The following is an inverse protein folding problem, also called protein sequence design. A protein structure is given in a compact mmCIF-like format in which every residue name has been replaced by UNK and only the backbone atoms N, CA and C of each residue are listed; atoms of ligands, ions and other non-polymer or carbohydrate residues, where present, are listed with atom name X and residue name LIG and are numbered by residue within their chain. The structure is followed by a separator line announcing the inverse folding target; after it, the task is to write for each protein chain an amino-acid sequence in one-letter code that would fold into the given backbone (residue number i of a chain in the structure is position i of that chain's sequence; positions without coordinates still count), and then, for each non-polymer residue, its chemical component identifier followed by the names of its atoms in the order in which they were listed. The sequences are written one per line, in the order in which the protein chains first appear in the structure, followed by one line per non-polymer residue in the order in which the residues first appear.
data_IF_861229442162
#
_entry.id   IF_861229442162
#
_cell.length_a   1.000
_cell.length_b   1.000
_cell.length_c   1.000
_cell.angle_alpha   90.00
_cell.angle_beta   90.00
_cell.angle_gamma   90.00
#
_symmetry.space_group_name_H-M   'P 1'
#
loop_
_entity.id
_entity.type
_entity.pdbx_description
1 polymer ?
#
# COMPACT_ATOMS: atom_id res chain seq x y z
N UNK A 1 -13.68 5.66 40.55
CA UNK A 1 -15.22 5.91 39.66
C UNK A 1 -14.50 6.92 38.02
N UNK A 2 -14.46 8.44 38.53
CA UNK A 2 -14.05 9.31 37.75
C UNK A 2 -12.30 8.99 36.59
N UNK A 3 -11.08 8.02 37.22
CA UNK A 3 -10.50 7.62 36.39
C UNK A 3 -11.28 6.50 35.56
N UNK A 4 -11.82 5.45 36.10
CA UNK A 4 -12.66 4.53 35.09
C UNK A 4 -13.10 4.76 34.26
N UNK A 5 -14.07 5.82 34.25
CA UNK A 5 -14.89 6.57 33.65
C UNK A 5 -14.23 6.89 32.52
N UNK A 6 -12.58 7.97 32.58
CA UNK A 6 -11.81 8.21 31.75
C UNK A 6 -11.68 7.29 30.78
N UNK A 7 -10.88 5.82 31.24
CA UNK A 7 -10.23 4.75 30.44
C UNK A 7 -11.37 4.22 29.73
N UNK A 8 -12.35 4.14 30.04
CA UNK A 8 -14.02 3.19 29.63
C UNK A 8 -13.76 3.44 27.61
N UNK A 9 -14.02 4.99 27.85
CA UNK A 9 -13.57 4.75 26.31
C UNK A 9 -12.66 4.23 24.79
N UNK A 10 -11.64 4.20 25.65
CA UNK A 10 -10.00 4.19 25.08
C UNK A 10 -9.63 2.52 25.03
N UNK A 11 -9.55 1.84 26.19
CA UNK A 11 -9.25 0.64 26.47
C UNK A 11 -10.34 -0.32 26.38
N UNK A 12 -9.77 -1.45 25.92
CA UNK A 12 -10.75 -2.70 26.01
C UNK A 12 -11.18 -3.44 27.17
N UNK A 13 -9.77 -3.57 27.93
CA UNK A 13 -10.03 -3.83 29.37
C UNK A 13 -9.26 -2.78 30.54
N UNK A 14 -9.75 -2.73 31.20
CA UNK A 14 -9.52 -2.15 32.42
C UNK A 14 -8.32 -2.41 33.60
N UNK A 15 -8.71 -4.35 33.63
CA UNK A 15 -8.27 -4.72 35.41
C UNK A 15 -6.85 -5.71 34.46
N UNK A 16 -7.58 -5.96 33.66
CA UNK A 16 -6.62 -6.93 32.68
C UNK A 16 -5.30 -6.91 32.36
N UNK A 17 -4.08 -7.69 32.07
CA UNK A 17 -2.68 -7.34 31.98
C UNK A 17 -2.53 -6.96 30.55
N UNK A 18 -3.99 -8.03 29.56
CA UNK A 18 -3.97 -7.86 28.27
C UNK A 18 -4.74 -6.62 27.59
N UNK A 19 -4.88 -5.94 26.90
CA UNK A 19 -6.07 -4.91 26.35
C UNK A 19 -5.68 -4.50 25.03
N UNK A 20 -6.49 -3.41 24.72
CA UNK A 20 -6.17 -3.01 23.54
C UNK A 20 -6.71 -1.28 23.14
N UNK A 21 -5.66 -0.41 22.58
CA UNK A 21 -6.34 0.56 22.65
C UNK A 21 -7.80 1.06 21.48
N UNK A 22 -8.83 2.11 21.85
CA UNK A 22 -9.66 1.73 21.09
C UNK A 22 -10.20 3.67 20.86
N UNK A 23 -10.63 4.22 19.86
CA UNK A 23 -11.46 5.57 19.69
C UNK A 23 -10.07 6.59 20.81
N UNK A 24 -8.89 6.12 19.96
CA UNK A 24 -7.42 7.41 20.06
C UNK A 24 -6.75 7.64 18.81
N UNK A 25 -7.06 8.76 18.67
CA UNK A 25 -6.02 9.45 17.40
C UNK A 25 -4.52 8.85 17.47
N UNK A 26 -4.11 7.95 15.98
CA UNK A 26 -2.66 7.42 15.67
C UNK A 26 -1.82 8.34 16.56
N UNK A 27 -1.54 9.27 16.54
CA UNK A 27 -0.71 10.16 16.90
C UNK A 27 -0.76 10.36 18.79
N UNK A 28 -1.82 9.58 18.91
CA UNK A 28 -2.08 9.74 20.63
C UNK A 28 -1.39 8.41 21.40
N UNK A 29 -1.55 7.42 20.52
CA UNK A 29 -1.18 5.76 20.61
C UNK A 29 0.27 6.03 20.14
N UNK A 30 0.59 6.46 18.98
CA UNK A 30 2.17 6.27 18.62
C UNK A 30 3.17 7.08 20.23
N UNK A 31 2.70 8.25 20.31
CA UNK A 31 3.19 8.68 21.88
C UNK A 31 3.02 8.23 22.73
N UNK A 32 1.76 7.74 23.52
CA UNK A 32 1.74 7.05 24.81
C UNK A 32 2.75 5.65 24.62
N UNK A 33 2.81 5.05 23.28
CA UNK A 33 3.28 4.02 23.67
C UNK A 33 4.86 4.04 23.57
N UNK A 34 6.04 5.36 22.97
CA UNK A 34 6.66 6.26 22.99
C UNK A 34 7.13 6.56 24.21
N UNK A 35 6.06 7.27 25.11
CA UNK A 35 6.21 7.22 26.94
C UNK A 35 6.39 6.14 27.34
N UNK A 36 5.46 4.80 27.49
CA UNK A 36 5.63 3.62 27.71
C UNK A 36 6.38 2.38 27.85
N UNK A 37 7.18 2.88 26.49
CA UNK A 37 8.84 1.83 26.48
C UNK A 37 10.04 3.18 27.60
N UNK A 38 9.83 3.89 28.00
CA UNK A 38 10.90 5.10 29.34
C UNK A 38 10.06 5.11 30.16
N UNK A 39 9.04 4.49 30.87
CA UNK A 39 8.29 4.90 32.09
C UNK A 39 8.17 3.79 32.67
N UNK A 40 7.70 3.81 34.03
CA UNK A 40 8.39 2.32 35.48
C UNK A 40 6.11 2.26 35.19
N UNK A 41 5.52 3.36 35.29
CA UNK A 41 4.36 3.39 35.08
C UNK A 41 3.31 2.84 34.17
N UNK A 42 2.33 2.25 34.18
CA UNK A 42 1.08 1.56 33.03
C UNK A 42 0.93 2.23 32.24
N UNK A 43 0.33 1.70 31.21
CA UNK A 43 -0.02 2.73 29.77
C UNK A 43 -1.26 3.57 30.82
N UNK A 44 -2.25 2.58 31.03
CA UNK A 44 -3.67 3.96 31.50
C UNK A 44 -3.10 4.71 32.72
N UNK A 45 -2.25 4.46 33.52
CA UNK A 45 -1.58 5.96 33.91
C UNK A 45 -1.34 6.77 33.29
N UNK A 46 -0.42 6.14 32.38
CA UNK A 46 0.35 7.35 31.50
C UNK A 46 -0.98 8.12 31.01
N UNK A 47 -1.63 7.54 30.20
CA UNK A 47 -2.66 8.44 29.51
C UNK A 47 -3.65 9.38 30.32
N UNK A 48 -3.98 8.61 31.55
CA UNK A 48 -4.66 9.10 32.96
C UNK A 48 -3.79 10.48 33.23
N UNK A 49 -2.34 10.55 33.24
CA UNK A 49 -1.21 11.47 33.82
C UNK A 49 -1.41 12.80 33.02
N UNK A 50 -0.99 12.21 31.30
CA UNK A 50 -0.19 12.84 30.30
C UNK A 50 -1.58 13.58 29.27
N UNK A 51 -2.51 12.59 29.23
CA UNK A 51 -3.37 12.50 27.80
C UNK A 51 -5.00 13.12 28.29
N UNK A 52 -5.49 12.50 29.20
CA UNK A 52 -6.64 12.01 29.56
C UNK A 52 -7.55 13.67 30.34
N UNK A 53 -6.66 14.55 30.46
CA UNK A 53 -6.83 15.86 30.73
C UNK A 53 -6.73 16.85 29.76
N UNK A 54 -8.35 17.23 29.90
CA UNK A 54 -8.48 18.57 28.62
C UNK A 54 -7.90 19.59 28.42
N UNK A 55 -7.60 19.68 27.28
CA UNK A 55 -6.80 21.59 27.78
C UNK A 55 -8.08 22.19 27.72
N UNK A 56 -7.37 23.38 28.22
CA UNK A 56 -8.40 24.33 29.18
C UNK A 56 -9.38 24.73 28.13
N UNK A 57 -9.38 24.58 26.75
CA UNK A 57 -10.05 25.38 25.47
C UNK A 57 -11.00 24.31 24.63
N UNK A 58 -11.35 23.39 25.34
CA UNK A 58 -12.04 22.19 24.49
C UNK A 58 -13.60 22.06 25.27
N UNK A 59 -14.99 23.15 25.44
CA UNK A 59 -15.71 22.38 25.74
C UNK A 59 -16.76 21.65 24.41
N UNK A 60 -17.09 20.92 24.58
CA UNK A 60 -18.33 19.86 24.06
C UNK A 60 -17.15 19.89 22.43
N UNK A 61 -16.64 18.53 21.82
CA UNK A 61 -16.68 18.13 20.41
C UNK A 61 -16.62 17.00 20.93
N UNK A 62 -17.07 15.79 20.51
CA UNK A 62 -17.47 14.32 20.40
C UNK A 62 -16.26 13.55 19.95
N UNK A 63 -15.61 12.92 21.00
CA UNK A 63 -15.01 12.13 20.69
C UNK A 63 -13.75 11.60 20.17
N UNK A 64 -12.78 13.11 19.60
CA UNK A 64 -11.57 12.80 18.64
C UNK A 64 -10.69 13.77 19.59
N UNK A 65 -10.56 15.02 20.26
CA UNK A 65 -10.06 15.97 20.53
C UNK A 65 -9.04 15.40 21.68
N UNK A 66 -9.24 14.39 22.55
CA UNK A 66 -8.25 13.80 23.46
C UNK A 66 -6.93 13.91 23.41
N UNK A 67 -6.10 14.93 23.70
CA UNK A 67 -4.64 15.11 23.84
C UNK A 67 -3.94 15.21 22.57
N UNK A 68 -4.40 15.50 21.55
CA UNK A 68 -4.05 15.79 20.20
C UNK A 68 -2.51 17.05 19.82
N UNK A 69 -3.16 17.81 20.51
CA UNK A 69 -1.59 19.05 21.16
C UNK A 69 -0.70 18.80 21.58
N UNK A 70 -0.83 18.18 23.00
CA UNK A 70 0.42 17.69 23.41
C UNK A 70 0.59 15.82 22.73
N UNK A 71 0.11 15.42 22.46
CA UNK A 71 0.91 14.39 21.97
C UNK A 71 1.73 14.67 20.56
N UNK A 72 1.11 15.82 19.72
CA UNK A 72 2.13 16.20 18.45
C UNK A 72 3.22 16.81 19.01
N UNK A 73 2.75 18.27 20.33
CA UNK A 73 4.31 18.07 20.88
C UNK A 73 5.65 17.44 21.54
N UNK A 74 4.60 16.39 21.91
CA UNK A 74 5.36 15.25 22.84
C UNK A 74 5.91 14.74 21.36
N UNK A 75 5.25 13.78 19.99
CA UNK A 75 5.85 13.23 19.30
C UNK A 75 6.67 13.93 18.21
N UNK A 76 6.42 15.79 18.19
CA UNK A 76 7.57 16.10 17.76
C UNK A 76 9.15 16.32 18.70
N UNK A 77 9.19 16.69 19.82
CA UNK A 77 10.47 16.50 20.42
C UNK A 77 10.88 15.04 20.65
N UNK A 78 10.36 13.86 20.43
CA UNK A 78 11.00 12.41 20.38
C UNK A 78 11.53 12.23 18.88
N UNK A 79 10.14 12.74 18.22
CA UNK A 79 10.93 12.09 16.68
C UNK A 79 11.96 13.12 16.36
N UNK A 80 12.02 14.41 16.77
CA UNK A 80 13.54 14.99 15.80
C UNK A 80 14.30 15.23 16.69
N UNK A 81 14.19 14.53 18.24
CA UNK A 81 15.37 14.88 19.23
C UNK A 81 16.30 13.12 19.14
N UNK A 82 15.40 12.40 19.00
CA UNK A 82 15.99 11.40 19.27
C UNK A 82 16.28 9.94 18.25
N UNK A 83 16.09 10.07 17.12
CA UNK A 83 15.60 9.62 15.30
C UNK A 83 15.27 8.23 15.63
N UNK A 84 14.11 8.00 17.01
CA UNK A 84 13.32 7.32 16.94
C UNK A 84 12.31 6.54 15.95
N UNK A 85 12.45 6.27 14.77
CA UNK A 85 11.86 5.86 13.55
C UNK A 85 10.63 5.05 14.00
N UNK A 86 10.90 4.13 14.78
CA UNK A 86 10.49 2.96 15.26
C UNK A 86 9.04 3.34 15.87
N UNK A 87 8.65 4.93 16.52
CA UNK A 87 7.75 5.28 16.91
C UNK A 87 6.52 5.26 15.72
N UNK A 88 7.15 5.91 14.37
CA UNK A 88 6.32 6.08 13.92
C UNK A 88 5.72 4.54 12.60
N UNK A 89 5.80 3.34 13.48
CA UNK A 89 5.01 2.25 13.01
C UNK A 89 4.33 2.16 13.88
N UNK A 90 4.00 2.70 14.75
CA UNK A 90 2.88 2.82 16.06
C UNK A 90 1.74 3.72 15.61
N UNK A 91 1.57 4.38 14.17
CA UNK A 91 0.50 4.70 13.71
C UNK A 91 0.05 4.15 12.51
N UNK A 92 -1.55 3.82 12.28
CA UNK A 92 -1.70 3.72 10.72
C UNK A 92 -2.90 3.94 10.54
N UNK A 93 -2.88 4.26 9.04
CA UNK A 93 -4.11 4.46 8.24
C UNK A 93 -4.46 3.45 7.42
N UNK A 94 -5.89 3.25 7.22
CA UNK A 94 -6.86 2.75 5.85
C UNK A 94 -6.67 3.86 4.75
N UNK A 95 -6.05 3.87 3.79
CA UNK A 95 -6.03 4.97 2.56
C UNK A 95 -6.69 3.98 1.43
N UNK A 96 -7.42 4.64 0.72
CA UNK A 96 -7.73 4.59 -0.56
C UNK A 96 -7.35 5.11 -1.94
N UNK A 97 -6.90 4.03 -2.91
CA UNK A 97 -6.80 5.11 -4.26
C UNK A 97 -7.32 4.40 -5.46
N UNK A 98 -8.54 5.63 -5.75
CA UNK A 98 -8.85 5.05 -7.38
C UNK A 98 -8.97 5.35 -8.22
N UNK A 99 -8.92 4.93 -8.94
CA UNK A 99 -8.50 5.27 -10.70
C UNK A 99 -7.12 5.19 -10.65
N UNK A 100 -6.06 4.31 -10.49
CA UNK A 100 -5.20 4.04 -10.19
C UNK A 100 -4.88 3.22 -11.94
N UNK A 101 -3.65 3.56 -12.43
CA UNK A 101 -3.26 2.69 -13.45
C UNK A 101 -2.93 1.64 -12.82
N UNK A 102 -2.93 0.28 -13.81
CA UNK A 102 -2.27 -1.13 -13.18
C UNK A 102 -0.70 -1.20 -12.82
N UNK A 103 -0.20 0.52 -13.53
CA UNK A 103 1.34 0.61 -13.64
C UNK A 103 1.61 1.40 -11.72
N UNK A 104 0.31 2.36 -11.54
CA UNK A 104 0.57 3.02 -10.93
C UNK A 104 0.54 2.33 -9.54
N UNK A 105 -0.56 1.01 -9.68
CA UNK A 105 -1.06 -0.02 -8.68
C UNK A 105 0.19 -0.88 -8.45
N UNK A 106 1.19 -1.13 -8.96
CA UNK A 106 2.30 -1.98 -8.66
C UNK A 106 3.19 -1.02 -7.90
N UNK A 107 3.36 0.42 -7.98
CA UNK A 107 3.94 0.95 -7.18
C UNK A 107 3.77 0.93 -6.03
N UNK A 108 2.23 1.40 -5.81
CA UNK A 108 1.75 1.56 -4.73
C UNK A 108 1.55 0.39 -3.58
N UNK A 109 1.75 -1.03 -4.35
CA UNK A 109 1.95 -2.23 -3.74
C UNK A 109 3.15 -2.91 -3.42
N UNK A 110 4.35 -1.99 -3.76
CA UNK A 110 5.67 -2.54 -3.90
C UNK A 110 6.43 -2.47 -1.90
N UNK A 111 5.50 -1.96 -1.17
CA UNK A 111 5.63 -1.88 0.11
C UNK A 111 5.72 -3.33 0.78
N UNK A 112 6.84 -3.70 1.66
CA UNK A 112 6.32 -5.02 2.54
C UNK A 112 5.67 -5.09 3.73
N UNK A 113 5.76 -3.17 4.33
CA UNK A 113 5.17 -3.32 5.88
C UNK A 113 4.11 -2.86 5.43
N UNK A 114 2.88 -3.24 4.67
CA UNK A 114 1.78 -2.71 4.31
C UNK A 114 0.68 -4.12 3.81
N UNK A 115 -0.33 -3.71 3.80
CA UNK A 115 -1.65 -4.90 3.79
C UNK A 115 -2.10 -3.68 2.50
N UNK A 116 -2.41 -4.95 1.27
CA UNK A 116 -2.97 -4.40 0.00
C UNK A 116 -4.22 -5.26 0.05
N UNK A 117 -5.21 -4.25 -0.92
CA UNK A 117 -6.08 -4.82 -1.72
C UNK A 117 -6.68 -4.36 -2.61
N UNK A 118 -6.15 -4.60 -4.27
CA UNK A 118 -6.94 -4.35 -5.48
C UNK A 118 -7.86 -5.06 -6.13
N UNK A 119 -8.80 -4.24 -6.66
CA UNK A 119 -9.81 -4.47 -7.37
C UNK A 119 -8.98 -5.66 -8.42
N UNK A 120 -9.75 -6.99 -8.70
CA UNK A 120 -9.44 -7.66 -9.05
C UNK A 120 -9.88 -7.99 -10.33
N UNK A 121 -8.96 -8.17 -11.37
CA UNK A 121 -9.06 -8.40 -13.02
C UNK A 121 -9.54 -9.52 -13.10
N UNK A 122 -9.71 -10.89 -12.19
CA UNK A 122 -10.18 -11.90 -12.71
C UNK A 122 -11.42 -12.28 -12.21
N UNK A 123 -12.00 -11.03 -11.25
CA UNK A 123 -13.15 -11.16 -11.32
C UNK A 123 -14.59 -9.99 -11.48
N UNK A 124 -13.71 -8.76 -12.00
CA UNK A 124 -14.54 -7.64 -12.06
C UNK A 124 -13.57 -7.34 -13.30
N UNK A 125 -15.20 -7.25 -14.12
CA UNK A 125 -14.93 -7.23 -16.06
C UNK A 125 -14.73 -6.05 -16.21
N UNK A 126 -14.14 -5.49 -17.07
CA UNK A 126 -13.65 -4.24 -17.82
C UNK A 126 -14.63 -4.11 -19.04
N UNK A 127 -15.53 -3.78 -18.93
CA UNK A 127 -16.80 -3.91 -20.41
C UNK A 127 -17.49 -2.70 -19.92
N UNK A 128 -17.25 -1.67 -18.94
CA UNK A 128 -18.11 -0.61 -18.81
C UNK A 128 -17.31 0.60 -19.22
N UNK A 129 -18.19 1.58 -19.40
CA UNK A 129 -17.80 2.66 -19.88
C UNK A 129 -17.89 4.23 -18.91
N UNK A 130 -17.17 4.14 -17.67
CA UNK A 130 -17.84 5.01 -16.77
C UNK A 130 -17.51 6.75 -17.20
N UNK A 131 -18.82 7.81 -17.33
CA UNK A 131 -18.30 8.87 -17.73
C UNK A 131 -18.06 8.53 -19.29
N UNK A 132 -18.73 7.81 -20.04
CA UNK A 132 -18.54 7.69 -21.71
C UNK A 132 -17.25 7.00 -22.08
N UNK A 133 -16.32 6.81 -21.30
CA UNK A 133 -15.14 6.51 -21.42
C UNK A 133 -14.71 4.90 -21.09
N UNK A 134 -14.10 3.96 -21.62
CA UNK A 134 -13.05 3.07 -21.00
C UNK A 134 -12.01 3.22 -19.94
N UNK A 135 -11.83 2.50 -19.53
CA UNK A 135 -11.35 2.59 -17.50
C UNK A 135 -9.68 2.46 -18.28
N UNK A 136 -9.00 3.32 -18.60
CA UNK A 136 -7.71 3.43 -18.94
C UNK A 136 -7.52 5.03 -18.45
N UNK A 137 -6.27 5.16 -18.10
CA UNK A 137 -5.15 6.22 -17.70
C UNK A 137 -4.64 6.41 -19.37
N UNK A 138 -4.97 8.28 -19.28
CA UNK A 138 -4.32 8.60 -20.52
C UNK A 138 -2.89 9.69 -20.02
N UNK A 139 -1.70 8.92 -19.77
CA UNK A 139 -0.33 9.90 -19.26
C UNK A 139 -0.57 11.27 -19.45
N UNK A 140 -0.14 12.00 -18.64
CA UNK A 140 -0.37 13.91 -18.99
C UNK A 140 1.28 13.64 -19.86
N UNK A 141 2.42 13.36 -20.02
CA UNK A 141 3.32 13.56 -20.54
C UNK A 141 2.91 13.06 -22.48
N UNK A 142 1.72 12.72 -22.64
CA UNK A 142 1.37 12.67 -23.69
C UNK A 142 0.46 13.83 -24.16
N UNK A 143 0.11 14.91 -23.68
CA UNK A 143 -0.18 16.35 -23.79
C UNK A 143 0.56 17.16 -24.75
N UNK A 144 1.68 16.77 -24.92
CA UNK A 144 2.47 17.89 -25.66
C UNK A 144 3.00 17.16 -27.13
N UNK A 145 2.35 16.11 -26.94
CA UNK A 145 2.33 14.93 -28.19
C UNK A 145 1.15 14.50 -28.63
N UNK A 146 0.45 15.53 -29.47
CA UNK A 146 -1.11 15.19 -29.96
C UNK A 146 -1.20 13.80 -30.84
N UNK A 147 -0.44 14.04 -31.73
CA UNK A 147 -0.25 12.72 -32.83
C UNK A 147 -0.30 11.26 -31.92
N UNK A 148 0.66 11.16 -30.95
CA UNK A 148 1.00 9.56 -30.41
C UNK A 148 -0.03 9.59 -28.93
N UNK A 149 -1.27 10.94 -28.47
CA UNK A 149 -2.10 10.88 -27.47
C UNK A 149 -2.96 10.35 -28.27
N UNK A 150 -3.56 10.80 -29.44
CA UNK A 150 -4.93 10.11 -30.25
C UNK A 150 -4.54 8.39 -30.74
N UNK A 151 -3.07 8.47 -31.02
CA UNK A 151 -2.44 7.12 -30.89
C UNK A 151 -2.64 5.93 -30.22
N UNK A 152 -2.31 6.66 -29.34
CA UNK A 152 -2.43 5.73 -27.68
C UNK A 152 -4.16 5.80 -27.20
N UNK A 153 -4.82 6.30 -27.02
CA UNK A 153 -6.37 6.31 -26.95
C UNK A 153 -7.27 5.68 -27.95
N UNK A 154 -7.05 5.51 -29.65
CA UNK A 154 -7.54 4.77 -30.35
C UNK A 154 -6.76 3.21 -30.32
N UNK A 155 -5.97 2.72 -29.73
CA UNK A 155 -5.20 1.66 -29.57
C UNK A 155 -5.40 0.44 -28.27
N UNK A 156 -5.82 2.14 -27.09
CA UNK A 156 -6.35 1.06 -26.03
C UNK A 156 -8.12 0.97 -25.97
N UNK A 157 -9.05 2.26 -26.71
CA UNK A 157 -10.11 1.89 -27.40
C UNK A 157 -10.54 0.23 -27.82
N UNK A 158 -9.60 0.33 -28.68
CA UNK A 158 -9.90 -1.05 -29.38
C UNK A 158 -9.36 -2.16 -28.52
N UNK A 159 -8.16 -2.23 -27.69
CA UNK A 159 -8.19 -2.96 -26.55
C UNK A 159 -9.36 -3.80 -25.95
N UNK A 160 -9.85 -2.35 -25.41
CA UNK A 160 -11.15 -2.90 -24.40
C UNK A 160 -12.49 -2.92 -25.24
N UNK A 161 -12.87 -2.82 -26.53
CA UNK A 161 -13.85 -3.07 -26.93
C UNK A 161 -13.34 -4.75 -27.55
N UNK A 162 -12.84 -4.79 -27.92
CA UNK A 162 -11.93 -6.31 -28.20
C UNK A 162 -11.93 -7.39 -27.21
N UNK A 163 -11.52 -6.93 -25.68
CA UNK A 163 -11.86 -7.50 -24.29
C UNK A 163 -13.51 -7.36 -24.29
N UNK A 164 -14.41 -6.18 -24.23
CA UNK A 164 -15.92 -6.21 -23.75
C UNK A 164 -16.64 -7.36 -24.88
N UNK A 165 -16.22 -7.12 -26.42
CA UNK A 165 -16.96 -8.47 -27.18
C UNK A 165 -16.88 -9.75 -27.31
N UNK A 166 -15.24 -10.09 -26.72
CA UNK A 166 -15.15 -11.05 -26.27
C UNK A 166 -15.51 -11.98 -25.20
N UNK A 167 -15.92 -10.78 -24.27
CA UNK A 167 -16.39 -11.63 -22.95
C UNK A 167 -17.61 -12.54 -22.55
N UNK A 168 -18.96 -12.08 -23.73
CA UNK A 168 -19.75 -13.10 -23.72
C UNK A 168 -19.19 -14.13 -24.72
N UNK A 169 -18.74 -14.52 -25.31
CA UNK A 169 -18.55 -15.51 -26.06
C UNK A 169 -17.45 -16.87 -25.85
N UNK A 170 -16.53 -16.12 -24.58
CA UNK A 170 -15.32 -16.69 -23.82
C UNK A 170 -16.48 -17.18 -22.49
N UNK A 171 -17.30 -16.77 -22.08
CA UNK A 171 -18.16 -17.35 -21.35
C UNK A 171 -19.02 -18.29 -21.45
N UNK A 172 -19.59 -18.45 -23.02
CA UNK A 172 -20.47 -19.84 -23.35
C UNK A 172 -19.44 -20.67 -23.54
N UNK A 173 -17.69 -20.46 -24.05
CA UNK A 173 -16.94 -21.48 -24.09
C UNK A 173 -16.72 -21.93 -22.95
N UNK A 174 -16.38 -21.26 -22.16
CA UNK A 174 -16.16 -21.60 -20.60
C UNK A 174 -17.44 -22.82 -19.93
N UNK A 175 -18.53 -22.25 -20.02
CA UNK A 175 -19.88 -23.05 -19.92
C UNK A 175 -20.03 -24.65 -20.58
N UNK A 176 -19.30 -24.47 -21.59
CA UNK A 176 -19.19 -25.70 -22.48
C UNK A 176 -18.17 -26.44 -22.24
N UNK A 177 -17.12 -26.04 -21.97
CA UNK A 177 -15.97 -26.59 -21.38
C UNK A 177 -16.19 -27.01 -19.51
N UNK A 178 -17.16 -26.60 -18.85
CA UNK A 178 -17.22 -27.06 -17.94
C UNK A 178 -18.86 -26.42 -17.66
N UNK A 179 -19.95 -27.72 -18.00
CA UNK A 179 -21.07 -28.36 -17.60
C UNK A 179 -21.55 -28.04 -16.02
N UNK A 180 -22.84 -27.53 -15.91
CA UNK A 180 -22.90 -26.84 -14.45
C UNK A 180 -23.64 -28.62 -14.09
N UNK A 181 -22.79 -28.90 -12.76
CA UNK A 181 -23.29 -30.28 -12.18
C UNK A 181 -24.79 -30.31 -11.28
N UNK A 182 -25.75 -30.97 -11.23
CA UNK A 182 -26.99 -30.27 -10.70
C UNK A 182 -27.18 -30.79 -9.25
N UNK A 183 -25.63 -30.77 -8.81
CA UNK A 183 -25.85 -30.26 -7.14
C UNK A 183 -25.22 -28.70 -6.76
N UNK A 184 -24.69 -28.55 -8.40
CA UNK A 184 -24.36 -26.61 -7.38
C UNK A 184 -24.81 -25.52 -7.54
N UNK A 185 -24.56 -24.81 -6.80
CA UNK A 185 -25.11 -23.34 -6.33
C UNK A 185 -25.18 -22.81 -8.32
N UNK A 186 -26.47 -21.88 -8.82
CA UNK A 186 -26.65 -21.60 -9.87
C UNK A 186 -25.47 -19.93 -9.37
N UNK A 187 -25.82 -19.38 -8.77
CA UNK A 187 -24.90 -18.22 -8.12
C UNK A 187 -23.47 -18.75 -8.46
N UNK A 188 -22.92 -19.82 -7.56
CA UNK A 188 -21.60 -20.20 -7.17
C UNK A 188 -21.07 -20.39 -8.94
N UNK A 189 -21.36 -20.77 -9.62
CA UNK A 189 -21.19 -21.36 -10.99
C UNK A 189 -21.31 -20.54 -11.74
N UNK A 190 -22.23 -19.20 -12.02
CA UNK A 190 -22.35 -18.42 -12.69
C UNK A 190 -21.06 -17.56 -12.04
N UNK A 191 -20.79 -17.03 -11.10
CA UNK A 191 -19.21 -16.39 -10.76
C UNK A 191 -18.33 -17.22 -11.11
N UNK A 192 -17.89 -18.79 -11.12
CA UNK A 192 -16.80 -19.12 -11.64
C UNK A 192 -16.74 -18.74 -12.91
N UNK A 193 -17.70 -19.15 -13.61
CA UNK A 193 -17.69 -18.93 -15.29
C UNK A 193 -16.93 -17.67 -15.68
N UNK A 194 -17.60 -16.27 -15.01
CA UNK A 194 -16.97 -15.33 -15.22
C UNK A 194 -15.87 -15.01 -14.81
N UNK A 195 -15.96 -15.44 -13.64
CA UNK A 195 -14.04 -15.46 -13.18
C UNK A 195 -13.14 -16.21 -14.26
N UNK A 196 -13.26 -17.33 -14.61
CA UNK A 196 -12.60 -17.90 -15.80
C UNK A 196 -12.51 -17.12 -16.98
N UNK A 197 -13.66 -17.14 -17.52
CA UNK A 197 -13.42 -15.76 -18.50
C UNK A 197 -13.31 -14.80 -18.54
N UNK A 198 -12.82 -13.95 -17.59
CA UNK A 198 -12.08 -12.63 -17.40
C UNK A 198 -10.81 -13.16 -16.96
N UNK A 199 -9.99 -14.14 -16.21
CA UNK A 199 -8.68 -14.58 -16.42
C UNK A 199 -7.82 -14.68 -17.70
N UNK A 200 -9.15 -15.14 -18.56
CA UNK A 200 -8.65 -15.72 -19.39
C UNK A 200 -8.33 -14.15 -20.99
N UNK A 201 -9.16 -13.54 -20.40
CA UNK A 201 -9.02 -11.87 -21.12
C UNK A 201 -8.27 -11.31 -20.83
N UNK A 202 -7.96 -11.34 -19.58
CA UNK A 202 -7.09 -10.17 -18.79
C UNK A 202 -5.84 -9.96 -19.75
N UNK A 203 -5.39 -10.99 -20.47
CA UNK A 203 -4.08 -10.37 -21.54
C UNK A 203 -4.47 -9.14 -22.59
N UNK A 204 -5.69 -9.24 -22.63
CA UNK A 204 -5.94 -8.09 -23.65
C UNK A 204 -6.34 -7.17 -22.84
N UNK A 205 -6.07 -6.85 -21.73
CA UNK A 205 -5.98 -5.28 -20.64
C UNK A 205 -4.74 -4.77 -20.65
N UNK A 206 -4.86 -3.58 -21.21
CA UNK A 206 -3.56 -3.00 -21.24
C UNK A 206 -2.81 -2.12 -19.75
N UNK A 207 -1.73 -2.33 -19.61
CA UNK A 207 -1.06 -1.69 -18.32
C UNK A 207 -1.88 -0.65 -18.26
N UNK A 208 -2.14 0.67 -18.84
CA UNK A 208 -3.21 1.66 -18.71
C UNK A 208 -4.18 1.26 -17.75
N UNK A 209 -5.00 -0.09 -18.15
CA UNK A 209 -6.16 -0.17 -17.19
C UNK A 209 -6.44 0.25 -15.72
N UNK A 210 -7.16 1.07 -15.64
CA UNK A 210 -7.29 1.74 -14.20
C UNK A 210 -8.00 0.61 -12.82
N UNK A 211 -7.64 0.95 -11.87
CA UNK A 211 -7.56 -0.23 -10.87
C UNK A 211 -8.24 0.74 -9.12
N UNK A 212 -8.70 -0.18 -8.53
CA UNK A 212 -9.13 0.83 -7.06
C UNK A 212 -7.76 -0.49 -6.23
N UNK A 213 -6.82 0.43 -5.29
CA UNK A 213 -6.39 0.16 -4.58
C UNK A 213 -7.00 0.10 -2.83
N UNK A 214 -7.09 -0.56 -2.10
CA UNK A 214 -7.25 -0.43 -0.63
C UNK A 214 -5.82 -0.29 -0.12
N UNK A 215 -5.40 0.32 1.29
CA UNK A 215 -3.89 0.27 1.54
C UNK A 215 -4.16 0.28 3.25
N UNK A 216 -3.45 -0.38 3.84
CA UNK A 216 -3.37 -0.40 5.44
C UNK A 216 -1.90 0.07 5.75
N UNK A 217 -1.52 0.61 6.29
CA UNK A 217 0.28 0.70 6.86
C UNK A 217 0.21 1.69 7.74
N UNK A 218 1.59 1.50 8.31
CA UNK A 218 2.09 2.35 8.91
C UNK A 218 2.24 3.70 8.82
N UNK A 219 2.69 4.86 9.45
CA UNK A 219 2.74 6.22 8.61
C UNK A 219 4.60 5.97 8.64
N UNK A 220 5.40 5.22 8.91
CA UNK A 220 6.91 4.73 8.55
C UNK A 220 6.43 4.00 7.23
N UNK A 221 5.90 3.38 7.03
CA UNK A 221 5.65 2.73 5.58
C UNK A 221 5.08 3.26 4.27
N UNK A 222 4.32 4.49 4.86
CA UNK A 222 3.74 5.53 4.01
C UNK A 222 4.72 6.67 3.86
N UNK A 223 5.61 7.29 4.54
CA UNK A 223 7.07 8.10 3.93
C UNK A 223 7.47 7.08 3.48
N UNK A 224 7.94 5.78 3.88
CA UNK A 224 8.67 5.24 2.29
C UNK A 224 8.37 5.13 0.87
N UNK A 225 7.11 5.24 1.25
CA UNK A 225 6.18 4.60 -0.38
C UNK A 225 6.13 6.00 -0.94
N UNK A 226 6.09 7.20 -0.20
CA UNK A 226 6.15 8.79 -1.01
C UNK A 226 7.54 8.97 -1.26
N UNK A 227 8.48 8.58 -0.72
CA UNK A 227 9.85 9.51 -1.49
C UNK A 227 10.23 8.52 -2.28
N UNK A 228 9.93 7.36 -2.56
CA UNK A 228 10.20 6.47 -3.84
C UNK A 228 8.87 6.81 -4.87
N UNK A 229 7.87 7.62 -4.17
CA UNK A 229 6.80 7.93 -5.73
C UNK A 229 6.98 8.84 -6.11
N UNK A 230 7.52 9.73 -5.66
CA UNK A 230 8.22 11.12 -6.09
C UNK A 230 9.36 11.29 -6.83
N UNK A 231 10.16 10.15 -6.32
CA UNK A 231 11.34 9.63 -7.47
C UNK A 231 11.11 8.88 -8.90
N UNK A 232 9.81 8.80 -8.56
CA UNK A 232 9.08 7.79 -9.75
C UNK A 232 9.41 8.59 -11.27
N UNK A 233 9.87 7.99 -12.30
CA UNK A 233 9.58 8.99 -13.32
C UNK A 233 8.70 9.11 -14.12
N UNK A 234 7.13 8.25 -13.88
CA UNK A 234 5.90 8.46 -13.99
C UNK A 234 5.35 9.70 -13.69
N UNK A 235 4.30 10.43 -14.32
CA UNK A 235 4.12 11.82 -13.96
C UNK A 235 2.58 11.43 -12.81
N UNK A 236 1.90 10.35 -13.32
CA UNK A 236 0.52 9.86 -12.63
C UNK A 236 1.12 9.61 -11.17
N UNK A 237 2.40 8.85 -11.03
CA UNK A 237 3.01 8.41 -9.68
C UNK A 237 3.43 9.61 -8.79
N UNK A 238 3.64 10.85 -9.41
CA UNK A 238 4.09 11.76 -8.45
C UNK A 238 3.08 12.34 -8.27
N UNK A 239 1.84 13.03 -9.04
CA UNK A 239 0.65 13.50 -8.96
C UNK A 239 -0.04 12.80 -7.69
N UNK A 240 0.02 11.49 -7.72
CA UNK A 240 -0.35 10.71 -6.61
C UNK A 240 -0.03 10.58 -5.46
N UNK A 241 1.36 10.74 -5.29
CA UNK A 241 2.35 10.83 -3.98
C UNK A 241 1.88 12.67 -3.34
N UNK A 242 1.74 13.31 -4.06
CA UNK A 242 1.31 14.96 -3.68
C UNK A 242 -0.52 14.55 -2.82
N UNK A 243 -1.01 13.54 -3.62
CA UNK A 243 -2.49 13.31 -3.35
C UNK A 243 -2.62 12.63 -2.05
N UNK A 244 -1.90 11.26 -1.71
CA UNK A 244 -1.54 10.80 -0.89
C UNK A 244 -0.85 11.77 0.71
N UNK A 245 0.39 12.39 0.32
CA UNK A 245 0.29 13.04 1.26
C UNK A 245 -0.62 14.25 1.93
N UNK A 246 -1.57 14.68 1.10
CA UNK A 246 -2.45 15.67 1.49
C UNK A 246 -3.32 15.21 2.34
N UNK A 247 -3.69 13.63 1.94
CA UNK A 247 -4.75 13.19 2.53
C UNK A 247 -4.11 12.20 4.20
N UNK A 248 -2.98 11.95 4.20
CA UNK A 248 -2.27 11.17 5.22
C UNK A 248 -2.08 12.59 5.92
N UNK A 249 -2.09 13.43 5.68
CA UNK A 249 -1.37 14.52 6.58
C UNK A 249 -2.81 15.12 7.32
N UNK A 250 -3.96 14.71 6.97
CA UNK A 250 -4.95 15.21 7.76
C UNK A 250 -5.57 13.52 9.01
N UNK A 251 -4.74 12.84 9.00
CA UNK A 251 -4.96 11.86 9.83
C UNK A 251 -3.58 11.86 10.79
N UNK A 252 -2.02 11.86 10.21
CA UNK A 252 -0.97 11.55 11.08
C UNK A 252 -0.24 12.60 10.54
N UNK A 253 -0.53 13.93 10.50
CA UNK A 253 0.31 15.15 10.30
C UNK A 253 1.69 15.03 10.60
N UNK A 254 1.61 14.58 12.35
CA UNK A 254 3.13 15.06 12.89
C UNK A 254 4.05 13.63 12.25
N UNK A 255 3.53 12.27 11.89
CA UNK A 255 4.33 11.71 11.29
C UNK A 255 5.57 11.50 9.76
N UNK A 256 4.36 12.85 9.24
CA UNK A 256 5.01 12.86 7.85
C UNK A 256 5.46 14.14 7.29
N UNK A 257 5.77 14.90 8.21
CA UNK A 257 6.90 16.17 8.52
C UNK A 257 8.19 16.14 7.47
N UNK A 258 8.71 14.99 7.90
CA UNK A 258 10.63 15.00 7.26
C UNK A 258 9.55 14.72 5.83
N UNK A 259 8.74 14.32 4.77
CA UNK A 259 8.74 13.88 3.70
C UNK A 259 9.45 14.80 2.76
N UNK A 260 9.21 16.33 2.84
CA UNK A 260 9.08 16.98 2.15
C UNK A 260 10.49 18.71 2.87
N UNK A 261 11.13 18.12 3.82
CA UNK A 261 12.29 18.90 4.23
C UNK A 261 13.23 18.67 3.48
N UNK A 262 14.04 19.75 2.87
CA UNK A 262 15.18 19.27 1.73
C UNK A 262 16.30 18.81 2.33
N UNK A 263 16.61 18.88 3.45
CA UNK A 263 17.70 18.23 3.72
C UNK A 263 17.28 16.50 4.38
N UNK A 264 16.39 16.43 4.27
CA UNK A 264 15.45 14.96 4.86
C UNK A 264 15.01 14.28 3.51
N UNK A 265 13.27 14.40 3.50
CA UNK A 265 12.90 13.65 2.61
C UNK A 265 13.48 14.18 0.80
N UNK A 266 13.51 15.67 1.08
CA UNK A 266 14.34 16.04 -0.28
C UNK A 266 14.93 15.25 -0.48
N UNK A 267 16.54 15.32 0.00
CA UNK A 267 17.68 14.43 -0.35
C UNK A 267 17.65 12.63 -0.38
N UNK A 268 16.95 12.42 0.15
CA UNK A 268 16.26 10.93 -0.10
C UNK A 268 15.72 10.72 -1.14
N UNK A 269 14.72 11.74 -1.61
CA UNK A 269 13.98 11.58 -2.70
C UNK A 269 14.71 11.83 -4.26
N UNK A 270 15.60 12.85 -3.91
CA UNK A 270 16.64 12.93 -5.07
C UNK A 270 17.99 12.00 -5.30
N UNK A 271 18.20 11.60 -4.23
CA UNK A 271 19.24 10.20 -3.98
C UNK A 271 18.57 8.85 -4.81
N UNK A 272 17.34 8.77 -4.65
CA UNK A 272 16.86 7.61 -5.34
C UNK A 272 16.74 7.95 -6.48
N UNK A 273 15.80 9.40 -7.19
CA UNK A 273 16.57 9.46 -8.49
C UNK A 273 17.41 9.38 -9.35
N UNK A 274 18.54 9.97 -8.56
CA UNK A 274 19.76 10.01 -9.39
C UNK A 274 20.55 8.74 -9.21
N UNK A 275 20.37 7.81 -8.36
CA UNK A 275 20.96 6.40 -8.38
C UNK A 275 20.23 5.95 -9.44
N UNK A 276 18.56 5.96 -9.52
CA UNK A 276 17.89 5.25 -10.88
C UNK A 276 18.53 5.50 -12.27
N UNK A 277 18.86 7.04 -12.53
CA UNK A 277 19.11 7.20 -13.71
C UNK A 277 19.97 7.23 -13.99
N UNK A 278 21.71 7.33 -13.00
CA UNK A 278 23.16 7.01 -13.14
C UNK A 278 22.77 5.53 -13.23
N UNK A 279 22.25 4.34 -12.78
CA UNK A 279 22.13 2.54 -13.05
C UNK A 279 21.50 3.08 -14.64
N UNK A 280 20.68 3.31 -15.07
CA UNK A 280 19.95 3.09 -16.31
C UNK A 280 21.03 4.15 -17.57
N UNK A 281 21.68 4.87 -16.94
CA UNK A 281 22.97 5.60 -17.56
C UNK A 281 23.61 4.22 -18.42
N UNK A 282 24.66 3.86 -17.08
CA UNK A 282 25.35 2.91 -17.24
C UNK A 282 24.94 1.81 -17.74
N UNK A 283 24.10 1.19 -17.55
CA UNK A 283 22.82 0.28 -17.84
C UNK A 283 22.85 0.20 -19.86
N UNK A 284 22.45 1.22 -20.03
CA UNK A 284 22.51 1.63 -21.52
C UNK A 284 23.66 1.73 -21.91
N UNK A 285 24.89 2.27 -22.10
CA UNK A 285 26.19 2.51 -22.12
C UNK A 285 26.67 0.79 -22.36
N UNK A 286 26.73 0.13 -21.16
CA UNK A 286 27.22 -1.38 -21.18
C UNK A 286 26.29 -2.45 -21.93
N UNK A 287 24.80 -2.14 -22.39
CA UNK A 287 24.17 -3.32 -22.60
C UNK A 287 23.84 -3.15 -24.03
N UNK A 288 23.88 -1.83 -24.79
CA UNK A 288 24.07 -1.25 -26.24
C UNK A 288 24.11 -2.60 -27.22
N UNK A 289 25.31 -3.15 -26.89
CA UNK A 289 25.87 -3.84 -27.80
C UNK A 289 26.37 -5.20 -27.78
N UNK A 290 24.99 -5.71 -26.41
CA UNK A 290 24.79 -7.05 -26.31
C UNK A 290 23.36 -7.74 -27.20
N UNK A 291 23.65 -8.06 -27.72
CA UNK A 291 22.19 -9.11 -28.96
C UNK A 291 22.13 -10.47 -27.46
N UNK A 292 20.30 -9.92 -26.98
CA UNK A 292 19.65 -11.06 -26.37
C UNK A 292 19.93 -12.30 -27.04
N UNK A 293 20.45 -13.52 -26.33
CA UNK A 293 20.19 -15.00 -26.65
C UNK A 293 19.02 -15.43 -26.87
N UNK A 294 18.05 -16.19 -27.81
CA UNK A 294 17.12 -16.79 -27.71
C UNK A 294 17.05 -17.85 -26.81
N UNK A 295 15.91 -17.53 -25.73
CA UNK A 295 15.43 -18.28 -24.63
C UNK A 295 14.03 -19.01 -24.62
N UNK A 296 13.87 -19.88 -24.20
CA UNK A 296 12.41 -20.16 -23.49
C UNK A 296 11.71 -19.21 -22.98
N UNK A 297 10.80 -19.29 -22.83
CA UNK A 297 9.75 -18.69 -22.07
C UNK A 297 9.76 -18.30 -20.93
N UNK A 298 10.27 -19.88 -20.03
CA UNK A 298 10.78 -19.90 -18.32
C UNK A 298 11.70 -20.47 -18.52
N UNK A 299 12.80 -20.49 -18.15
CA UNK A 299 14.44 -20.91 -17.88
C UNK A 299 14.65 -20.95 -16.36
N UNK A 300 14.42 -22.18 -15.74
CA UNK A 300 15.51 -21.82 -14.22
C UNK A 300 16.84 -21.44 -14.29
N UNK A 301 17.00 -20.06 -13.61
CA UNK A 301 18.38 -19.82 -14.36
C UNK A 301 19.49 -19.94 -13.20
N UNK A 302 18.91 -20.24 -11.70
CA UNK A 302 19.92 -20.76 -10.56
C UNK A 302 18.62 -21.62 -9.67
N UNK A 303 19.25 -22.57 -8.65
CA UNK A 303 18.73 -22.69 -7.53
C UNK A 303 19.76 -23.48 -6.44
N UNK A 304 19.21 -23.36 -5.46
CA UNK A 304 20.28 -23.60 -4.30
C UNK A 304 20.38 -25.29 -4.33
N UNK A 305 21.44 -26.15 -4.40
CA UNK A 305 20.99 -27.68 -4.11
C UNK A 305 20.68 -27.93 -2.97
N UNK A 306 20.91 -27.36 -2.09
CA UNK A 306 20.96 -27.69 -0.59
C UNK A 306 19.87 -27.06 0.11
N UNK A 307 18.71 -26.69 -0.78
CA UNK A 307 17.79 -25.46 -0.48
C UNK A 307 16.75 -26.93 0.42
N UNK A 308 16.29 -28.06 0.08
CA UNK A 308 15.72 -28.98 1.45
C UNK A 308 16.31 -29.02 2.26
N UNK A 309 17.79 -29.26 2.01
CA UNK A 309 18.62 -29.35 3.54
C UNK A 309 18.66 -27.89 4.33
N UNK A 310 18.64 -27.07 4.11
CA UNK A 310 18.53 -25.35 4.99
C UNK A 310 17.13 -25.66 5.38
N UNK A 311 16.23 -25.46 4.50
CA UNK A 311 14.70 -25.97 5.16
C UNK A 311 14.61 -26.48 6.51
N UNK A 312 15.17 -28.00 6.14
CA UNK A 312 14.97 -28.80 7.21
C UNK A 312 15.62 -28.18 8.52
N UNK A 313 16.92 -27.77 8.61
CA UNK A 313 18.19 -27.22 9.10
C UNK A 313 17.21 -26.04 9.65
N UNK A 314 16.71 -24.98 9.23
CA UNK A 314 16.00 -23.66 9.80
C UNK A 314 14.75 -24.22 10.58
N UNK A 315 14.18 -25.61 10.14
CA UNK A 315 12.98 -26.00 10.80
C UNK A 315 13.26 -26.79 12.26
N UNK A 316 14.44 -27.27 12.22
CA UNK A 316 15.22 -28.09 12.94
C UNK A 316 16.08 -27.05 13.94
N UNK A 317 16.15 -25.62 13.91
CA UNK A 317 16.66 -24.70 14.57
C UNK A 317 16.27 -24.38 15.69
N UNK A 318 14.72 -24.35 15.07
CA UNK A 318 14.17 -23.35 16.43
C UNK A 318 13.58 -24.72 17.53
N UNK A 319 13.98 -26.07 17.24
CA UNK A 319 13.69 -26.81 18.18
C UNK A 319 14.90 -27.71 18.50
N UNK A 320 15.96 -27.00 18.63
CA UNK A 320 17.56 -27.32 18.89
C UNK A 320 17.96 -25.98 19.81
N UNK A 321 18.97 -26.40 20.86
CA UNK A 321 20.34 -25.88 21.05
C UNK A 321 21.31 -25.84 20.45
N UNK A 322 21.25 -25.96 19.34
CA UNK A 322 22.92 -25.80 18.42
C UNK A 322 22.09 -24.57 17.91
N UNK A 323 23.48 -23.99 17.30
CA UNK A 323 23.71 -22.69 16.48
C UNK A 323 23.51 -23.39 15.31
N UNK A 324 22.60 -22.01 14.29
CA UNK A 324 22.47 -22.20 12.91
C UNK A 324 23.31 -22.69 12.11
N UNK A 325 24.39 -22.56 12.40
CA UNK A 325 25.65 -23.13 11.22
C UNK A 325 26.31 -24.86 11.54
N UNK A 326 25.77 -25.57 12.71
CA UNK A 326 25.45 -26.69 12.64
C UNK A 326 24.63 -28.11 12.49
#
# INVERSE_FOLDING_TARGET
DAERAALAPHFTNLDGPVFALTNLPEVVKGALFARYSRSAKSLRRLFLDEFAKPSASAEASSSGQVGVERAEELYERMFFEYGDDSVAQLGGVHLAVEQASQLLAKVLERGRLAAYLEQSTRYVPYDDRPGGRWRYHVPAELTTIPDLARRFEATLDRAFETYARWLGPMQDFVRELHPKESGDSDFVYRMTIRAKACDTLRGLLPAATRSNVGIFATAQAYEQLLLRMRADPLEEVRAVAELILIELRKVIPAFLTRVDVPDRGGAWTDYLRETKAATSAVGRELLQAMDPEVRPEVMLTDFDPDGEVKVVAAALYAASSLPDDQ
#
